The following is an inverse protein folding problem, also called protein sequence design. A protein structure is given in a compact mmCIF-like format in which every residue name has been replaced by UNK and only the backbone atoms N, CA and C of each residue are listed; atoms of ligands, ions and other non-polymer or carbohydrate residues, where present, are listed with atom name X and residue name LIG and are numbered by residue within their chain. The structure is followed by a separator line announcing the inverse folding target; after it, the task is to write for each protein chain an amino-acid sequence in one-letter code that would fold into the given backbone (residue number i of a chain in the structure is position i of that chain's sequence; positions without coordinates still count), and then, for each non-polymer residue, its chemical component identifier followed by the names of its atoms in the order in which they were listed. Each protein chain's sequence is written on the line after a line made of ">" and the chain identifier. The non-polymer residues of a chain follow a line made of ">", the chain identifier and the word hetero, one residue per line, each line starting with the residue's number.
data_IF_565368423015
#
_entry.id   IF_565368423015
#
_cell.length_a   1.000
_cell.length_b   1.000
_cell.length_c   1.000
_cell.angle_alpha   90.00
_cell.angle_beta   90.00
_cell.angle_gamma   90.00
#
_symmetry.space_group_name_H-M   'P 1'
#
loop_
_entity.id
_entity.type
_entity.pdbx_description
1 polymer ?
#
# COMPACT_ATOMS: atom_id res chain seq x y z
N UNK A 1 2.46 20.11 -25.25
CA UNK A 1 1.82 19.92 -24.50
C UNK A 1 2.57 19.40 -23.29
N UNK A 2 2.26 20.10 -21.69
CA UNK A 2 3.24 19.33 -20.39
C UNK A 2 2.43 18.79 -19.87
N UNK A 3 2.82 17.42 -19.53
CA UNK A 3 2.44 16.32 -18.62
C UNK A 3 0.93 16.54 -17.33
N UNK A 4 0.43 18.14 -17.33
CA UNK A 4 -0.07 18.17 -16.14
C UNK A 4 -1.02 18.87 -17.13
N UNK A 5 -0.92 19.40 -18.01
CA UNK A 5 -2.32 20.10 -18.97
C UNK A 5 -3.19 19.07 -19.25
N UNK A 6 -2.83 17.97 -19.37
CA UNK A 6 -3.83 16.64 -20.31
C UNK A 6 -4.48 16.63 -18.42
N UNK A 7 -4.21 17.00 -17.03
CA UNK A 7 -5.50 16.54 -16.05
C UNK A 7 -6.83 17.60 -16.01
N UNK A 8 -5.74 19.18 -16.66
CA UNK A 8 -7.42 19.94 -16.68
C UNK A 8 -8.77 19.51 -17.72
N UNK A 9 -7.94 18.62 -18.56
CA UNK A 9 -9.32 17.85 -19.24
C UNK A 9 -9.81 16.53 -18.73
N UNK A 10 -9.50 16.54 -17.69
CA UNK A 10 -9.98 15.04 -17.22
C UNK A 10 -11.28 15.34 -16.62
N UNK A 11 -12.61 14.15 -16.91
CA UNK A 11 -14.00 14.49 -16.74
C UNK A 11 -13.89 14.11 -15.13
N UNK A 12 -13.57 15.32 -14.53
CA UNK A 12 -14.00 14.95 -13.11
C UNK A 12 -13.98 16.72 -12.44
N UNK A 13 -14.65 16.73 -10.96
CA UNK A 13 -15.25 18.45 -10.23
C UNK A 13 -13.77 18.87 -9.56
N UNK A 14 -12.61 17.60 -9.54
CA UNK A 14 -11.43 18.28 -8.90
C UNK A 14 -10.25 17.13 -8.81
N UNK A 15 -8.68 17.38 -9.30
CA UNK A 15 -7.77 16.71 -9.42
C UNK A 15 -6.73 17.20 -8.76
N UNK A 16 -5.78 16.82 -8.08
CA UNK A 16 -4.58 17.06 -7.61
C UNK A 16 -3.67 15.96 -8.00
N UNK A 17 -2.36 16.34 -8.49
CA UNK A 17 -1.21 15.12 -8.92
C UNK A 17 0.16 15.82 -8.20
N UNK A 18 0.87 14.92 -8.48
CA UNK A 18 2.56 15.31 -8.10
C UNK A 18 2.96 14.73 -8.96
N UNK A 19 4.37 15.61 -9.25
CA UNK A 19 5.80 14.16 -9.89
C UNK A 19 6.73 14.86 -9.33
N UNK A 20 7.71 13.77 -8.30
CA UNK A 20 8.72 13.73 -7.98
C UNK A 20 9.97 13.23 -8.84
N UNK A 21 10.81 14.57 -9.27
CA UNK A 21 11.56 14.54 -10.44
C UNK A 21 12.78 13.53 -9.63
N UNK A 22 13.88 13.72 -10.66
CA UNK A 22 15.01 12.46 -10.66
C UNK A 22 16.14 13.16 -9.83
N UNK A 23 15.80 14.57 -9.28
CA UNK A 23 16.80 15.39 -8.16
C UNK A 23 15.78 15.36 -7.07
N UNK A 24 14.58 14.58 -6.89
CA UNK A 24 13.75 15.12 -5.80
C UNK A 24 13.00 16.09 -5.72
N UNK A 25 13.04 16.67 -6.53
CA UNK A 25 12.40 17.98 -6.26
C UNK A 25 10.83 17.75 -6.77
N UNK A 26 9.93 18.16 -6.04
CA UNK A 26 7.96 17.60 -6.40
C UNK A 26 7.62 19.30 -6.69
N UNK A 27 6.88 18.57 -7.87
CA UNK A 27 6.11 19.78 -9.07
C UNK A 27 4.77 19.13 -8.50
N UNK A 28 3.32 20.28 -8.40
CA UNK A 28 2.11 20.16 -7.72
C UNK A 28 1.69 20.67 -9.16
N UNK A 29 0.15 19.80 -9.64
CA UNK A 29 -0.94 20.57 -9.83
C UNK A 29 -2.45 20.33 -9.45
N UNK A 30 -2.94 21.15 -9.55
CA UNK A 30 -4.45 21.04 -8.71
C UNK A 30 -4.64 22.30 -7.42
N UNK A 31 -5.38 21.60 -6.31
CA UNK A 31 -5.32 22.09 -5.09
C UNK A 31 -4.85 21.10 -3.98
N UNK A 32 -3.38 21.75 -4.03
CA UNK A 32 -2.44 21.34 -2.36
C UNK A 32 -2.86 20.55 -1.62
N UNK A 33 -4.12 21.29 -1.04
CA UNK A 33 -4.50 21.24 0.61
C UNK A 33 -6.03 20.59 0.46
N UNK A 34 -6.70 20.19 -1.10
CA UNK A 34 -7.49 19.59 -1.04
C UNK A 34 -7.21 17.87 -0.36
N UNK A 35 -8.15 17.69 0.54
CA UNK A 35 -8.00 16.04 0.77
C UNK A 35 -8.35 14.60 -0.27
N UNK A 36 -8.33 14.30 -0.63
CA UNK A 36 -8.88 12.82 -1.03
C UNK A 36 -8.89 11.60 -0.20
N UNK A 37 -10.14 10.68 -0.36
CA UNK A 37 -9.96 9.57 0.33
C UNK A 37 -9.58 9.14 -0.50
N UNK A 38 -8.24 8.23 -0.09
CA UNK A 38 -7.23 7.21 -0.62
C UNK A 38 -7.63 6.23 -1.15
N UNK A 39 -8.85 5.07 -0.55
CA UNK A 39 -9.08 4.45 -0.74
C UNK A 39 -8.17 3.50 -0.58
N UNK A 40 -8.30 2.27 -2.13
CA UNK A 40 -6.76 1.17 -1.53
C UNK A 40 -5.32 1.53 -1.93
N UNK A 41 -5.22 2.70 -1.90
CA UNK A 41 -3.47 3.46 -1.71
C UNK A 41 -3.48 2.56 -0.03
N UNK A 42 -4.36 3.14 0.46
CA UNK A 42 -4.12 3.15 1.93
C UNK A 42 -3.46 1.81 2.10
N UNK A 43 -3.79 0.57 1.63
CA UNK A 43 -2.80 -0.76 1.51
C UNK A 43 -1.59 -0.10 1.84
N UNK A 44 -0.63 0.77 1.12
CA UNK A 44 0.62 1.00 1.07
C UNK A 44 1.15 0.94 2.00
N UNK A 45 0.29 2.65 2.63
CA UNK A 45 0.63 2.96 4.04
C UNK A 45 0.74 1.97 5.23
N UNK A 46 0.13 0.98 5.49
CA UNK A 46 -0.90 -0.17 5.88
C UNK A 46 0.51 -1.11 6.45
N UNK A 47 1.24 -1.52 4.96
CA UNK A 47 2.38 -1.99 4.72
C UNK A 47 3.66 -1.57 5.19
N UNK A 48 3.72 -0.10 5.21
CA UNK A 48 5.06 0.49 5.33
C UNK A 48 5.20 0.46 6.80
N UNK A 49 3.84 0.49 7.50
CA UNK A 49 3.54 0.89 9.17
C UNK A 49 3.50 -0.64 9.14
N UNK A 50 3.46 -1.54 9.03
CA UNK A 50 3.94 -3.17 9.65
C UNK A 50 5.23 -3.38 9.14
N UNK A 51 5.88 -3.12 8.02
CA UNK A 51 7.57 -2.99 7.94
C UNK A 51 8.28 -2.43 8.78
N UNK A 52 7.80 -1.28 9.21
CA UNK A 52 8.60 -0.42 10.38
C UNK A 52 8.42 -0.93 11.70
N UNK A 53 6.92 -1.60 12.05
CA UNK A 53 6.59 -2.70 13.08
C UNK A 53 7.52 -3.57 13.14
N UNK A 54 8.13 -4.29 12.04
CA UNK A 54 9.18 -5.67 11.83
C UNK A 54 10.17 -5.44 12.24
N UNK A 55 10.85 -4.47 11.80
CA UNK A 55 12.29 -3.95 12.43
C UNK A 55 12.20 -3.31 13.63
N UNK A 56 11.63 -3.33 13.98
CA UNK A 56 11.06 -2.58 15.65
C UNK A 56 11.08 -4.02 16.53
N UNK A 57 10.92 -4.54 15.98
CA UNK A 57 10.58 -6.49 16.26
C UNK A 57 8.96 -6.56 17.16
N UNK A 58 8.41 -5.71 16.93
CA UNK A 58 6.86 -5.68 17.34
C UNK A 58 6.57 -7.00 16.93
N UNK A 59 6.19 -7.15 15.69
CA UNK A 59 5.71 -8.41 14.50
C UNK A 59 6.95 -9.21 14.25
N UNK A 60 6.19 -9.88 12.67
CA UNK A 60 6.97 -10.73 12.44
C UNK A 60 6.55 -11.14 11.00
N UNK A 61 7.17 -10.78 9.93
CA UNK A 61 6.59 -10.90 8.83
C UNK A 61 5.83 -12.92 8.65
N UNK A 62 6.33 -13.99 9.26
CA UNK A 62 6.49 -14.83 10.26
C UNK A 62 5.50 -15.18 11.28
N UNK A 63 4.96 -14.16 11.79
CA UNK A 63 3.65 -14.23 12.50
C UNK A 63 2.23 -14.77 11.90
N UNK A 64 1.78 -15.94 12.38
CA UNK A 64 0.27 -16.71 12.15
C UNK A 64 -0.50 -15.56 11.99
N UNK A 65 -1.16 -15.07 10.98
CA UNK A 65 -2.24 -14.30 11.43
C UNK A 65 -3.57 -14.90 11.09
N UNK A 66 -4.55 -14.77 11.39
CA UNK A 66 -5.91 -15.16 11.31
C UNK A 66 -6.57 -16.74 11.29
N UNK A 67 -5.42 -17.30 10.45
CA UNK A 67 -5.60 -19.14 10.25
C UNK A 67 -4.31 -19.78 10.71
N UNK A 68 -4.20 -20.99 10.64
CA UNK A 68 -3.04 -21.81 10.82
C UNK A 68 -2.16 -21.73 9.47
N UNK A 69 -1.01 -21.37 9.43
CA UNK A 69 -0.13 -20.96 8.28
C UNK A 69 -0.25 -20.32 7.23
N UNK A 70 -1.31 -19.23 7.77
CA UNK A 70 -1.51 -18.11 7.16
C UNK A 70 -0.49 -16.93 7.80
N UNK A 71 0.44 -16.26 7.42
CA UNK A 71 1.40 -15.10 8.28
C UNK A 71 1.37 -13.40 7.62
N UNK A 72 1.81 -13.20 8.25
CA UNK A 72 1.70 -11.46 8.14
C UNK A 72 2.38 -11.21 6.45
N UNK A 73 3.55 -12.29 6.04
CA UNK A 73 3.73 -11.86 4.85
C UNK A 73 2.76 -12.54 3.64
N UNK A 74 1.97 -13.39 4.24
CA UNK A 74 0.76 -13.77 2.88
C UNK A 74 -0.20 -12.66 2.82
N UNK A 75 -0.35 -11.88 4.03
CA UNK A 75 -1.36 -11.17 4.03
C UNK A 75 -0.92 -9.94 3.46
N UNK A 76 0.24 -8.66 4.00
CA UNK A 76 0.50 -8.28 3.04
C UNK A 76 1.25 -8.25 1.67
N UNK A 77 1.34 -10.05 1.23
CA UNK A 77 1.37 -9.95 -0.49
C UNK A 77 -0.16 -10.29 -0.84
N UNK A 78 -0.73 -10.19 -0.22
CA UNK A 78 -2.93 -10.70 -0.93
C UNK A 78 -2.40 -12.47 -1.30
N UNK A 79 -1.63 -13.34 -0.27
CA UNK A 79 -1.88 -14.76 -0.50
C UNK A 79 -1.98 -15.21 0.67
N UNK A 80 -3.29 -14.71 1.41
CA UNK A 80 -3.33 -15.81 2.46
C UNK A 80 -4.60 -15.92 2.43
N UNK A 81 -5.68 -15.74 1.20
CA UNK A 81 -6.57 -16.55 0.69
C UNK A 81 -8.08 -16.14 1.19
N UNK A 82 -7.82 -14.90 1.83
CA UNK A 82 -9.18 -14.18 2.73
C UNK A 82 -9.85 -13.39 1.13
N UNK A 83 -11.06 -13.47 1.53
CA UNK A 83 -12.02 -12.29 -0.13
C UNK A 83 -11.68 -10.93 -0.02
N UNK A 84 -12.49 -10.31 -1.03
CA UNK A 84 -11.99 -8.59 -1.14
C UNK A 84 -13.03 -8.29 0.19
N UNK A 85 -13.92 -8.44 0.85
CA UNK A 85 -14.55 -8.13 1.88
C UNK A 85 -15.21 -9.39 2.45
N UNK A 86 -15.28 -9.35 4.15
CA UNK A 86 -16.30 -10.24 5.00
C UNK A 86 -15.20 -11.34 5.60
N UNK A 87 -15.14 -12.24 6.55
CA UNK A 87 -14.35 -12.92 7.46
C UNK A 87 -13.90 -14.02 6.77
N UNK A 88 -14.61 -14.95 5.93
CA UNK A 88 -14.44 -15.97 5.73
C UNK A 88 -13.14 -16.39 4.24
N UNK A 89 -12.12 -17.08 4.91
CA UNK A 89 -11.39 -17.66 3.88
C UNK A 89 -12.15 -18.41 2.55
N UNK A 90 -11.59 -17.94 1.64
CA UNK A 90 -12.05 -17.99 -0.30
C UNK A 90 -11.19 -19.02 -1.27
N UNK A 91 -9.73 -19.11 0.14
CA UNK A 91 -8.90 -19.87 -0.78
C UNK A 91 -7.77 -20.76 0.16
N UNK A 92 -7.18 -21.64 -0.12
CA UNK A 92 -6.05 -21.83 0.69
C UNK A 92 -4.58 -20.96 0.40
N UNK A 93 -4.17 -21.03 1.53
CA UNK A 93 -2.99 -20.28 1.76
C UNK A 93 -2.28 -20.07 0.52
N UNK A 94 -1.47 -18.94 -0.04
CA UNK A 94 -0.56 -19.43 -0.95
C UNK A 94 -1.25 -20.29 -2.12
N UNK A 95 -2.14 -20.25 -2.31
CA UNK A 95 -2.81 -20.97 -3.78
C UNK A 95 -2.98 -20.07 -4.65
N UNK A 96 -3.08 -19.02 -4.75
CA UNK A 96 -3.76 -17.77 -5.33
C UNK A 96 -3.29 -16.44 -4.82
N UNK A 97 -3.62 -15.34 -5.60
CA UNK A 97 -3.20 -13.79 -5.89
C UNK A 97 -4.46 -13.65 -5.38
N UNK A 98 -5.31 -13.20 -4.49
CA UNK A 98 -6.45 -12.61 -3.93
C UNK A 98 -6.43 -11.55 -3.29
N UNK A 99 -6.68 -10.52 -3.98
CA UNK A 99 -6.30 -8.96 -3.12
C UNK A 99 -7.49 -8.69 -2.14
N UNK A 100 -7.27 -8.44 -1.29
CA UNK A 100 -8.36 -8.89 0.02
C UNK A 100 -8.43 -7.49 1.05
N UNK A 101 -9.09 -6.77 1.12
CA UNK A 101 -9.44 -5.85 2.30
C UNK A 101 -9.63 -6.71 3.95
N UNK A 102 -9.76 -7.74 4.09
CA UNK A 102 -9.88 -8.37 5.20
C UNK A 102 -8.29 -8.60 5.25
N UNK A 103 -7.60 -9.46 4.72
CA UNK A 103 -5.84 -9.68 5.28
C UNK A 103 -5.31 -8.35 5.43
N UNK A 104 -6.24 -6.91 5.37
CA UNK A 104 -5.09 -5.88 5.56
C UNK A 104 -6.28 -5.70 7.41
N UNK A 105 -7.23 -5.84 7.24
CA UNK A 105 -7.88 -5.19 8.51
C UNK A 105 -6.91 -6.57 9.36
N UNK A 106 -6.74 -7.65 8.68
CA UNK A 106 -5.88 -8.77 10.11
C UNK A 106 -4.87 -8.27 10.74
N UNK A 107 -4.18 -7.82 9.49
CA UNK A 107 -2.71 -7.06 9.75
C UNK A 107 -2.77 -5.76 10.39
N UNK A 108 -3.53 -4.94 10.24
CA UNK A 108 -3.93 -3.88 11.31
C UNK A 108 -4.07 -4.34 13.05
N UNK A 109 -5.18 -5.38 12.54
CA UNK A 109 -5.46 -6.01 14.08
C UNK A 109 -4.22 -6.64 14.90
N UNK A 110 -3.85 -7.32 14.25
CA UNK A 110 -2.38 -7.80 14.78
C UNK A 110 -1.36 -6.68 15.03
N UNK A 111 -1.01 -5.72 14.48
CA UNK A 111 -0.49 -5.07 14.54
C UNK A 111 -0.82 -3.97 16.05
N UNK A 112 -1.93 -3.76 15.77
CA UNK A 112 -2.50 -2.94 17.01
C UNK A 112 -2.42 -3.78 18.24
N UNK A 113 -3.05 -4.67 18.07
CA UNK A 113 -2.42 -6.32 19.74
C UNK A 113 -1.37 -5.81 19.94
N UNK A 114 -0.18 -6.50 18.89
CA UNK A 114 1.31 -6.51 19.76
C UNK A 114 1.99 -4.89 19.63
N UNK A 115 1.61 -4.04 19.70
CA UNK A 115 2.03 -2.73 19.55
C UNK A 115 1.30 -2.15 21.20
N UNK A 116 0.57 -2.65 21.54
CA UNK A 116 -1.07 -1.89 22.52
C UNK A 116 -0.59 -0.34 22.20
N UNK A 117 -1.34 -0.48 20.69
CA UNK A 117 -2.00 0.54 20.62
C UNK A 117 -2.67 0.61 19.48
N UNK A 118 -3.68 1.97 19.22
CA UNK A 118 -4.40 2.18 17.93
C UNK A 118 -3.77 1.91 16.67
N UNK A 119 -4.47 1.37 15.84
CA UNK A 119 -3.70 1.41 14.65
C UNK A 119 -3.53 2.47 13.77
N UNK A 120 -4.42 3.51 13.71
CA UNK A 120 -4.49 4.83 13.15
C UNK A 120 -3.20 5.92 13.96
N UNK A 121 -3.09 5.73 15.39
CA UNK A 121 -1.85 6.12 16.23
C UNK A 121 -0.46 5.83 15.57
N UNK A 122 -0.58 4.03 16.04
CA UNK A 122 1.10 3.67 15.27
C UNK A 122 1.20 4.42 13.93
N UNK A 123 0.28 4.45 12.84
CA UNK A 123 0.78 4.76 11.62
C UNK A 123 0.94 6.21 11.69
N UNK A 124 0.40 7.29 12.84
CA UNK A 124 0.76 8.31 12.52
C UNK A 124 2.40 8.53 13.38
N UNK A 125 2.72 8.07 14.38
CA UNK A 125 3.64 7.84 14.95
C UNK A 125 4.85 7.23 13.76
N UNK A 126 4.50 6.46 13.75
CA UNK A 126 5.50 5.62 12.63
C UNK A 126 6.06 6.03 11.65
N UNK A 127 4.84 6.74 10.84
CA UNK A 127 4.99 6.80 9.18
C UNK A 127 4.70 8.39 8.94
N UNK A 128 3.91 9.10 9.46
CA UNK A 128 3.67 10.35 9.55
C UNK A 128 4.12 11.50 9.40
N UNK A 129 4.96 10.98 11.07
CA UNK A 129 5.43 12.21 12.12
C UNK A 129 6.61 12.26 11.27
N UNK A 130 7.23 11.32 11.44
CA UNK A 130 8.89 11.04 10.99
C UNK A 130 8.85 11.47 9.51
N UNK A 131 7.48 11.61 8.94
CA UNK A 131 7.88 12.34 7.27
C UNK A 131 7.80 13.53 7.12
N UNK A 132 6.72 14.10 8.24
CA UNK A 132 6.47 15.75 8.18
C UNK A 132 4.72 15.75 7.95
N UNK A 133 4.04 14.45 7.24
CA UNK A 133 2.71 14.51 7.14
C UNK A 133 2.14 15.13 7.62
N UNK A 134 1.61 16.22 7.39
CA UNK A 134 0.54 16.84 7.91
C UNK A 134 -0.90 16.55 7.89
N UNK A 135 -1.68 15.61 8.49
CA UNK A 135 -2.79 15.12 8.55
C UNK A 135 -4.35 15.15 9.69
N UNK A 136 -5.38 15.19 9.60
CA UNK A 136 -6.12 15.04 10.44
C UNK A 136 -6.05 13.47 10.94
N UNK A 137 -6.68 13.80 12.24
CA UNK A 137 -6.60 12.33 13.20
C UNK A 137 -7.55 11.23 12.25
N UNK A 138 -6.70 9.91 11.78
CA UNK A 138 -7.05 8.75 10.66
C UNK A 138 -8.76 7.99 11.74
N UNK A 139 -9.03 7.35 11.18
CA UNK A 139 -9.76 6.26 11.76
C UNK A 139 -10.10 5.52 10.32
N UNK A 140 -11.05 4.23 11.00
CA UNK A 140 -11.57 3.65 9.83
C UNK A 140 -10.62 2.34 9.35
N UNK A 141 -10.88 2.06 8.16
CA UNK A 141 -10.11 0.71 7.88
C UNK A 141 -8.84 0.77 7.33
N UNK A 142 -7.95 0.58 7.76
CA UNK A 142 -6.26 0.07 7.05
C UNK A 142 -6.33 -0.59 5.28
N UNK A 143 -7.17 -0.91 4.91
CA UNK A 143 -7.46 -1.04 3.80
C UNK A 143 -8.11 -0.24 2.75
N UNK A 144 -8.30 0.51 3.36
CA UNK A 144 -9.33 1.98 2.56
C UNK A 144 -9.36 3.49 2.61
N UNK A 145 -9.60 3.51 4.21
CA UNK A 145 -9.83 5.28 4.81
C UNK A 145 -8.71 5.71 4.81
N UNK A 146 -7.52 5.95 4.56
CA UNK A 146 -6.64 6.98 4.95
C UNK A 146 -7.34 8.25 3.81
N UNK A 147 -6.95 9.55 4.78
CA UNK A 147 -7.07 10.27 3.83
C UNK A 147 -5.74 11.25 3.94
N UNK A 148 -5.12 11.43 2.92
CA UNK A 148 -4.65 12.61 2.65
C UNK A 148 -4.60 13.45 1.37
N UNK A 149 -4.12 15.00 1.33
CA UNK A 149 -3.91 15.55 0.24
C UNK A 149 -2.79 15.27 -0.43
N UNK A 150 -2.49 16.38 -1.57
CA UNK A 150 -1.38 15.74 -2.58
C UNK A 150 0.01 15.67 -2.02
N UNK A 151 0.30 16.28 -1.04
CA UNK A 151 1.58 17.27 -0.46
C UNK A 151 1.41 16.52 0.28
N UNK A 152 1.02 15.71 1.12
CA UNK A 152 1.22 14.07 2.58
C UNK A 152 1.38 13.55 1.74
N UNK A 153 0.22 12.75 0.55
CA UNK A 153 0.96 11.56 -0.35
C UNK A 153 2.41 11.81 -0.93
N UNK A 154 2.79 12.94 -1.82
CA UNK A 154 3.66 12.91 -2.36
C UNK A 154 5.18 13.02 -1.45
N UNK A 155 4.79 13.47 -0.33
CA UNK A 155 5.48 12.99 1.56
C UNK A 155 5.79 11.46 0.96
N UNK A 156 4.89 10.67 0.96
CA UNK A 156 4.99 9.28 1.53
C UNK A 156 5.40 8.76 0.19
N UNK A 157 4.94 8.74 -1.36
CA UNK A 157 5.80 8.81 -2.28
C UNK A 157 7.42 9.17 -2.61
N UNK A 158 7.49 10.10 -1.93
CA UNK A 158 9.13 10.45 -1.92
C UNK A 158 9.93 9.54 -0.93
N UNK A 159 9.34 8.61 0.53
CA UNK A 159 10.13 7.92 1.01
C UNK A 159 10.16 6.44 0.73
N UNK A 160 9.00 5.82 -0.43
CA UNK A 160 8.82 5.04 -1.19
C UNK A 160 10.30 5.43 -2.35
N UNK A 161 10.65 6.20 -2.57
CA UNK A 161 11.58 6.50 -3.62
C UNK A 161 12.60 6.28 -3.53
N UNK A 162 13.23 6.89 -1.62
CA UNK A 162 14.42 6.65 -1.01
C UNK A 162 14.18 6.15 0.07
N UNK A 163 14.15 4.89 0.67
CA UNK A 163 13.78 4.94 1.99
C UNK A 163 14.35 5.87 3.04
N UNK A 164 14.09 6.15 4.28
CA UNK A 164 14.73 6.40 5.43
C UNK A 164 14.12 5.74 6.73
N UNK A 165 12.72 5.39 6.63
CA UNK A 165 11.73 5.22 7.82
C UNK A 165 12.13 2.62 8.03
N UNK A 166 12.44 2.56 6.42
CA UNK A 166 13.27 1.22 6.99
C UNK A 166 14.80 1.37 6.32
N UNK A 167 15.31 0.26 7.15
CA UNK A 167 16.11 -0.53 5.95
C UNK A 167 16.29 -0.36 4.77
N UNK A 168 17.45 -0.89 4.21
CA UNK A 168 17.13 -0.79 2.42
C UNK A 168 17.22 -2.43 2.40
N UNK A 169 17.54 -3.17 3.07
CA UNK A 169 17.35 -4.87 3.10
C UNK A 169 15.44 -5.65 3.24
N UNK A 170 14.87 -4.44 3.76
CA UNK A 170 13.42 -4.27 4.12
C UNK A 170 12.90 -3.70 3.15
N UNK A 171 13.53 -2.72 2.51
CA UNK A 171 12.84 -1.94 1.04
C UNK A 171 12.82 -2.83 0.12
N UNK A 172 14.15 -3.55 -0.37
CA UNK A 172 14.34 -3.95 -1.07
C UNK A 172 13.25 -5.61 -1.26
N UNK A 173 12.79 -6.18 -0.28
CA UNK A 173 12.12 -7.15 -0.02
C UNK A 173 10.72 -7.20 0.00
N UNK A 174 10.35 -5.89 0.34
CA UNK A 174 9.62 -5.00 0.22
C UNK A 174 8.67 -4.64 -1.35
N UNK A 175 9.38 -4.36 -2.13
CA UNK A 175 9.38 -4.04 -3.86
C UNK A 175 9.61 -5.49 -4.90
N UNK A 176 10.16 -6.85 -3.60
CA UNK A 176 10.67 -7.55 -4.23
C UNK A 176 9.29 -8.46 -4.74
N UNK A 177 8.21 -9.39 -5.16
CA UNK A 177 7.90 -9.92 -6.25
C UNK A 177 7.69 -11.47 -4.75
N UNK A 178 6.70 -10.95 -3.62
CA UNK A 178 6.33 -12.53 -3.07
C UNK A 178 5.51 -13.63 -3.74
N UNK A 179 5.35 -14.82 -3.13
CA UNK A 179 5.08 -15.77 -3.74
C UNK A 179 4.69 -15.55 -5.25
N UNK A 180 6.51 -15.25 -6.21
CA UNK A 180 6.09 -15.16 -7.55
C UNK A 180 5.15 -15.31 -8.49
N UNK A 181 4.89 -17.12 -8.49
CA UNK A 181 4.31 -17.97 -9.49
C UNK A 181 3.18 -17.53 -9.59
N UNK A 182 2.16 -16.98 -8.39
CA UNK A 182 0.64 -17.02 -7.96
C UNK A 182 -0.05 -16.10 -9.14
N UNK A 183 -0.62 -16.76 -10.24
CA UNK A 183 -1.98 -16.18 -10.77
C UNK A 183 -3.08 -15.57 -10.05
N UNK A 184 -3.79 -14.29 -10.44
CA UNK A 184 -5.08 -13.92 -9.81
C UNK A 184 -5.54 -12.51 -10.78
N UNK A 185 -6.11 -11.42 -9.99
CA UNK A 185 -6.86 -10.78 -9.98
C UNK A 185 -6.27 -9.90 -9.87
N UNK A 186 -6.23 -8.35 -9.93
CA UNK A 186 -6.21 -6.67 -9.91
C UNK A 186 -7.92 -6.60 -10.31
N UNK A 187 -8.10 -5.86 -9.30
CA UNK A 187 -9.72 -5.51 -9.24
C UNK A 187 -9.96 -3.80 -10.10
N UNK A 188 -10.63 -4.01 -10.84
CA UNK A 188 -10.94 -3.31 -12.05
C UNK A 188 -10.21 -2.98 -13.30
N UNK A 189 -9.30 -4.21 -13.23
CA UNK A 189 -7.83 -4.31 -14.50
C UNK A 189 -8.12 -5.65 -14.95
N UNK A 190 -8.38 -6.64 -14.62
CA UNK A 190 -8.12 -8.15 -15.23
C UNK A 190 -7.50 -8.97 -14.18
N UNK A 191 -7.34 -10.42 -14.86
CA UNK A 191 -7.03 -10.94 -14.45
C UNK A 191 -5.38 -11.81 -14.96
N UNK A 192 -4.36 -12.12 -14.41
CA UNK A 192 -2.61 -11.85 -14.80
C UNK A 192 -2.34 -13.40 -14.25
N UNK A 193 -1.30 -14.13 -15.33
CA UNK A 193 -0.64 -15.04 -14.17
C UNK A 193 0.93 -15.23 -14.88
N UNK A 194 1.92 -15.07 -14.70
CA UNK A 194 2.00 -14.16 -12.68
C UNK A 194 0.93 -12.94 -12.50
N UNK A 195 0.52 -12.98 -11.55
CA UNK A 195 0.35 -11.69 -10.87
C UNK A 195 1.19 -11.25 -9.48
N UNK A 196 2.38 -10.53 -9.94
CA UNK A 196 3.17 -10.32 -9.24
C UNK A 196 2.82 -9.35 -7.89
N UNK A 197 2.95 -8.98 -6.76
CA UNK A 197 2.84 -9.00 -5.44
C UNK A 197 4.03 -8.44 -4.35
N UNK A 198 4.12 -7.30 -4.34
CA UNK A 198 5.21 -7.34 -3.30
C UNK A 198 4.83 -7.14 -1.57
N UNK A 199 5.66 -6.96 -0.15
CA UNK A 199 4.57 -6.88 0.99
C UNK A 199 3.97 -5.28 0.92
N UNK A 200 3.04 -5.70 -0.24
CA UNK A 200 1.84 -4.45 0.00
C UNK A 200 2.29 -3.48 -1.43
N UNK A 201 3.43 -3.20 -1.73
CA UNK A 201 3.18 -2.43 -3.37
C UNK A 201 2.53 -3.80 -4.40
N UNK A 202 1.43 -3.33 -5.40
CA UNK A 202 1.61 -4.32 -6.52
C UNK A 202 2.50 -3.77 -7.88
N UNK A 203 3.10 -5.00 -7.70
CA UNK A 203 4.38 -4.99 -8.78
C UNK A 203 3.36 -5.30 -10.50
N UNK A 204 4.13 -4.25 -10.75
CA UNK A 204 3.35 -4.20 -12.58
C UNK A 204 3.69 -5.22 -13.26
N UNK A 205 4.99 -5.95 -13.16
CA UNK A 205 5.62 -7.35 -13.87
C UNK A 205 5.16 -7.26 -15.65
N UNK A 206 4.57 -8.33 -15.98
CA UNK A 206 4.35 -8.77 -17.57
C UNK A 206 2.67 -7.87 -17.63
N UNK A 207 1.88 -7.57 -16.92
CA UNK A 207 0.64 -7.26 -16.57
C UNK A 207 0.23 -6.47 -17.81
N UNK A 208 -0.46 -6.97 -18.57
CA UNK A 208 -1.29 -6.03 -19.76
C UNK A 208 -3.01 -6.58 -19.84
N UNK A 209 -3.94 -5.71 -19.31
CA UNK A 209 -3.74 -3.80 -19.40
C UNK A 209 -3.15 -3.66 -17.95
N UNK A 210 -3.04 -2.43 -18.24
CA UNK A 210 -2.84 -1.88 -16.43
C UNK A 210 -2.79 -0.48 -16.32
N UNK A 211 -3.22 0.47 -15.23
CA UNK A 211 -2.82 1.71 -14.64
C UNK A 211 -2.07 2.58 -14.90
N UNK A 212 -0.90 1.61 -15.32
CA UNK A 212 0.74 2.50 -15.42
C UNK A 212 1.11 2.34 -16.76
N UNK A 213 2.15 2.82 -17.35
CA UNK A 213 2.56 3.22 -18.76
C UNK A 213 3.43 2.15 -18.77
N UNK A 214 3.37 1.24 -20.04
CA UNK A 214 4.06 0.24 -20.60
C UNK A 214 6.04 0.71 -20.43
N UNK A 215 6.18 1.33 -20.38
CA UNK A 215 7.61 2.16 -20.16
C UNK A 215 7.97 2.38 -18.76
N UNK A 216 6.95 2.16 -17.63
CA UNK A 216 7.09 2.42 -16.42
C UNK A 216 7.26 1.15 -15.61
N UNK A 217 8.30 0.35 -15.39
CA UNK A 217 8.37 -0.95 -14.17
C UNK A 217 9.38 -0.66 -13.57
#
# INVERSE_FOLDING_TARGET
>A
MRAFDLIAEWPVDNASAAVIDRHGEIHFYGDESREFRLASVTKVITAWATLIACEEGTVSLDDEVGREGCTLRHLLAHAGGYPFEGDAPVGTVGAKRIYSNTGYELTAAHLAAQSDMEFWDYVHAAVFEPLGIVAAPQSGSAAKDARLDIIGLSLFVAELRRPRLVSRDTFVDAVTPQFGELEGIVPGVGRFDPCPWGLGPEIRGGKSPHWTSPKNS
#
